data_IF_216664124939
#
_entry.id   IF_216664124939
#
_cell.length_a   1.000
_cell.length_b   1.000
_cell.length_c   1.000
_cell.angle_alpha   90.00
_cell.angle_beta   90.00
_cell.angle_gamma   90.00
#
_symmetry.space_group_name_H-M   'P 1'
#
loop_
_entity.id
_entity.type
_entity.pdbx_description
1 polymer ?
#
# COMPACT_ATOMS: atom_id res chain seq x y z
N UNK A 1 0.50 1.07 22.11
CA UNK A 1 1.64 0.99 21.91
C UNK A 1 1.79 2.82 21.36
N UNK A 2 0.98 3.43 20.44
CA UNK A 2 0.76 4.66 19.49
C UNK A 2 0.38 5.69 20.00
N UNK A 3 -0.40 5.80 21.28
CA UNK A 3 -0.97 7.01 22.23
C UNK A 3 0.23 7.80 22.50
N UNK A 4 0.14 8.96 22.00
CA UNK A 4 1.01 10.54 22.46
C UNK A 4 2.21 9.92 21.47
N UNK A 5 2.31 9.15 20.66
CA UNK A 5 3.24 8.64 20.04
C UNK A 5 3.40 9.98 18.36
N UNK A 6 4.25 10.33 17.51
CA UNK A 6 4.71 10.71 16.35
C UNK A 6 4.45 10.03 15.33
N UNK A 7 3.96 9.98 14.44
CA UNK A 7 4.08 9.10 13.42
C UNK A 7 4.16 9.76 11.72
N UNK A 8 4.86 9.87 11.11
CA UNK A 8 5.30 10.12 9.74
C UNK A 8 4.53 9.12 8.58
N UNK A 9 3.79 9.68 7.71
CA UNK A 9 2.89 8.89 6.50
C UNK A 9 3.16 9.60 5.40
N UNK A 10 3.75 8.76 4.92
CA UNK A 10 4.08 8.92 3.20
C UNK A 10 3.21 8.82 2.29
N UNK A 11 2.56 9.47 1.28
CA UNK A 11 1.33 8.96 0.87
C UNK A 11 0.44 9.33 1.05
N UNK A 12 -0.07 10.65 2.37
CA UNK A 12 -0.84 10.21 3.23
C UNK A 12 -2.37 10.66 2.40
N UNK A 13 -2.25 11.69 1.39
CA UNK A 13 -3.58 11.61 0.62
C UNK A 13 -4.05 10.76 0.06
N UNK A 14 -3.67 9.66 -0.70
CA UNK A 14 -3.79 8.56 -0.90
C UNK A 14 -4.87 7.91 -0.67
N UNK A 15 -5.18 6.52 -1.06
CA UNK A 15 -6.25 5.35 -0.44
C UNK A 15 -5.90 5.31 0.72
N UNK A 16 -5.12 4.16 0.90
CA UNK A 16 -4.33 3.66 2.26
C UNK A 16 -4.00 4.54 3.14
N UNK A 17 -3.03 5.29 2.26
CA UNK A 17 -2.57 6.85 3.84
C UNK A 17 -3.13 7.44 4.19
N UNK A 18 -4.25 8.21 3.35
CA UNK A 18 -5.71 8.81 4.47
C UNK A 18 -6.47 7.50 5.46
N UNK A 19 -6.80 7.02 5.19
CA UNK A 19 -7.26 5.64 6.40
C UNK A 19 -6.60 5.52 7.43
N UNK A 20 -4.95 5.36 7.48
CA UNK A 20 -4.11 4.99 7.95
C UNK A 20 -3.81 6.54 8.96
N UNK A 21 -3.92 7.02 8.48
CA UNK A 21 -4.09 9.05 9.11
C UNK A 21 -4.94 9.01 9.99
N UNK A 22 -6.85 8.87 9.53
CA UNK A 22 -7.66 8.33 10.08
C UNK A 22 -7.35 7.89 11.87
N UNK A 23 -6.98 6.55 11.24
CA UNK A 23 -6.96 5.60 12.78
C UNK A 23 -5.36 5.86 13.10
N UNK A 24 -4.37 6.68 13.11
CA UNK A 24 -3.39 7.31 14.13
C UNK A 24 -3.91 8.60 14.96
N UNK A 25 -4.82 9.62 14.04
CA UNK A 25 -5.18 10.62 14.37
C UNK A 25 -6.16 9.76 15.75
N UNK A 26 -6.95 8.98 15.50
CA UNK A 26 -8.23 8.61 16.18
C UNK A 26 -7.34 7.43 17.57
N UNK A 27 -5.83 7.10 17.40
CA UNK A 27 -4.97 6.65 18.33
C UNK A 27 -4.22 7.59 19.08
N UNK A 28 -4.66 9.30 18.56
CA UNK A 28 -4.30 9.95 19.97
C UNK A 28 -2.50 10.35 19.40
N UNK A 29 -2.39 9.82 18.42
CA UNK A 29 -1.10 10.15 17.63
C UNK A 29 -0.59 11.93 17.32
N UNK A 30 0.10 12.14 17.02
CA UNK A 30 0.42 13.33 16.29
C UNK A 30 1.04 12.80 14.89
N UNK A 31 0.36 13.49 14.01
CA UNK A 31 0.52 13.20 12.25
C UNK A 31 1.30 13.86 11.33
N UNK A 32 2.31 13.49 10.45
CA UNK A 32 3.03 14.24 9.72
C UNK A 32 2.88 13.57 8.43
N UNK A 33 2.12 14.31 7.97
CA UNK A 33 1.75 13.56 6.38
C UNK A 33 2.70 14.15 5.54
N UNK A 34 3.46 13.50 4.56
CA UNK A 34 3.60 13.55 2.94
C UNK A 34 3.06 13.87 2.15
N UNK A 35 3.01 14.32 1.83
CA UNK A 35 2.28 14.53 -0.11
C UNK A 35 2.84 15.64 -1.39
N UNK A 36 2.87 15.20 -2.56
CA UNK A 36 3.43 16.21 -3.70
C UNK A 36 2.76 17.07 -3.73
N UNK A 37 3.61 18.46 -4.55
CA UNK A 37 2.97 19.52 -4.34
C UNK A 37 1.35 19.45 -5.13
N UNK A 38 1.82 18.54 -6.11
CA UNK A 38 0.00 19.27 -6.84
C UNK A 38 -0.84 17.81 -6.00
N UNK A 39 -0.60 17.18 -4.93
CA UNK A 39 -1.10 16.37 -4.67
C UNK A 39 -2.82 16.88 -4.16
N UNK A 40 -3.93 16.18 -4.58
CA UNK A 40 -5.33 16.60 -3.73
C UNK A 40 -5.69 16.28 -2.29
N UNK A 41 -5.76 16.87 -1.61
CA UNK A 41 -5.89 16.77 -0.23
C UNK A 41 -7.61 16.34 -0.12
N UNK A 42 -8.46 15.99 -1.28
CA UNK A 42 -9.74 15.29 -0.64
C UNK A 42 -9.98 14.65 0.37
N UNK A 43 -9.11 13.42 0.75
CA UNK A 43 -9.28 12.89 1.88
C UNK A 43 -8.95 13.18 3.74
N UNK A 44 -7.96 14.12 3.23
CA UNK A 44 -7.46 14.77 4.60
C UNK A 44 -7.90 15.89 5.15
N UNK A 45 -7.99 15.81 6.53
CA UNK A 45 -8.28 16.56 7.14
C UNK A 45 -6.50 17.61 7.60
N UNK A 46 -6.67 18.64 6.71
CA UNK A 46 -5.32 19.60 6.97
C UNK A 46 -4.98 20.13 8.25
N UNK A 47 -6.10 20.41 8.75
CA UNK A 47 -6.20 21.10 9.95
C UNK A 47 -5.70 20.18 11.24
N UNK A 48 -5.97 18.88 11.04
CA UNK A 48 -5.32 17.49 12.00
C UNK A 48 -3.79 17.22 12.02
N UNK A 49 -3.29 17.46 10.65
CA UNK A 49 -2.35 16.84 10.14
C UNK A 49 -0.93 18.14 9.69
N UNK A 50 0.26 17.88 10.55
CA UNK A 50 1.69 18.71 10.19
C UNK A 50 1.71 18.47 8.57
N UNK A 51 1.06 18.91 7.35
CA UNK A 51 1.15 18.60 6.07
C UNK A 51 2.66 19.30 5.65
N UNK A 52 3.37 18.46 5.20
CA UNK A 52 4.55 18.60 4.29
C UNK A 52 4.43 18.32 2.64
N UNK A 53 4.84 19.11 1.53
CA UNK A 53 4.98 19.30 0.37
C UNK A 53 6.15 18.67 -0.27
N UNK A 54 6.49 17.64 -0.44
CA UNK A 54 7.44 16.70 -0.75
C UNK A 54 7.54 16.19 -1.61
N UNK A 55 8.52 15.87 -2.94
CA UNK A 55 9.02 15.07 -3.33
C UNK A 55 10.12 13.81 -2.93
N UNK A 56 9.79 13.15 -2.88
CA UNK A 56 10.87 11.91 -2.00
C UNK A 56 11.56 11.34 -3.13
N UNK A 57 10.97 11.48 -4.30
CA UNK A 57 12.04 10.97 -5.32
C UNK A 57 13.42 12.11 -5.94
N UNK A 58 13.05 13.34 -5.13
CA UNK A 58 13.89 14.41 -5.52
C UNK A 58 15.31 14.21 -4.20
N UNK A 59 16.74 13.87 -4.57
CA UNK A 59 17.69 13.74 -3.74
C UNK A 59 17.86 14.42 -2.52
N UNK A 60 17.95 15.85 -2.78
CA UNK A 60 18.09 16.70 -1.84
C UNK A 60 16.75 17.03 -0.90
N UNK A 61 15.36 16.46 -1.04
CA UNK A 61 14.62 16.50 -0.08
C UNK A 61 14.96 16.34 1.11
N UNK A 62 14.50 16.77 2.44
CA UNK A 62 14.16 16.60 3.82
C UNK A 62 13.07 16.58 4.12
N UNK A 63 13.22 15.06 5.27
CA UNK A 63 12.25 14.64 6.29
C UNK A 63 11.34 15.13 7.49
N UNK A 64 10.94 16.46 7.09
CA UNK A 64 10.78 17.25 8.35
C UNK A 64 10.50 16.30 9.91
N UNK A 65 11.06 17.25 11.04
CA UNK A 65 11.22 16.31 11.90
C UNK A 65 11.05 15.02 12.41
N UNK A 66 12.21 14.83 11.67
CA UNK A 66 12.80 13.65 11.48
C UNK A 66 13.27 12.98 13.17
N UNK A 67 13.85 13.90 13.64
CA UNK A 67 14.20 13.76 15.25
C UNK A 67 13.31 13.03 15.88
N UNK A 68 11.89 13.78 15.77
CA UNK A 68 10.57 13.79 16.74
C UNK A 68 9.96 12.16 16.24
N UNK A 69 9.90 11.85 14.77
CA UNK A 69 9.13 10.68 14.67
C UNK A 69 9.83 9.38 15.82
N UNK A 70 8.53 8.53 16.16
CA UNK A 70 8.87 7.30 16.70
C UNK A 70 8.30 6.25 15.60
N UNK A 71 7.50 6.73 14.47
CA UNK A 71 7.00 5.73 13.75
C UNK A 71 6.99 6.38 12.23
N UNK A 72 7.47 5.52 11.23
CA UNK A 72 7.07 5.56 9.96
C UNK A 72 6.28 5.11 8.93
N UNK A 73 5.59 5.27 8.22
CA UNK A 73 4.52 4.65 7.49
C UNK A 73 4.66 4.58 5.85
N UNK A 74 5.70 4.19 5.43
CA UNK A 74 5.85 4.12 3.55
C UNK A 74 4.61 3.92 2.63
N UNK A 75 3.65 4.66 2.48
CA UNK A 75 2.54 4.34 1.96
C UNK A 75 2.53 5.14 0.56
N UNK A 76 3.57 5.83 0.35
CA UNK A 76 3.77 6.17 -1.02
C UNK A 76 4.16 5.76 -2.09
N UNK A 77 3.79 5.55 -3.58
CA UNK A 77 3.51 4.21 -4.23
C UNK A 77 2.92 4.98 -5.61
N UNK A 78 3.20 4.56 -6.84
CA UNK A 78 2.66 4.48 -7.96
C UNK A 78 1.79 2.87 -8.41
N UNK A 79 0.64 3.15 -8.69
CA UNK A 79 0.24 1.91 -9.20
C UNK A 79 0.01 1.96 -10.66
N UNK A 80 0.47 3.21 -10.78
CA UNK A 80 0.03 3.57 -12.45
C UNK A 80 0.75 4.58 -12.89
N UNK A 81 1.88 4.01 -13.79
CA UNK A 81 2.92 4.93 -14.39
C UNK A 81 2.63 5.03 -16.08
N UNK A 82 3.11 6.09 -16.76
CA UNK A 82 3.48 6.19 -17.96
C UNK A 82 4.59 5.38 -18.80
N UNK A 83 5.60 5.11 -17.89
CA UNK A 83 6.67 4.22 -18.25
C UNK A 83 7.41 3.62 -17.11
N UNK A 84 8.09 2.87 -17.71
CA UNK A 84 8.92 1.91 -16.21
C UNK A 84 9.79 2.84 -15.41
N UNK A 85 10.83 3.32 -16.20
CA UNK A 85 11.48 4.74 -15.18
C UNK A 85 10.30 5.32 -13.88
N UNK A 86 9.28 5.92 -14.53
CA UNK A 86 8.24 6.36 -13.43
C UNK A 86 7.81 5.53 -12.30
N UNK A 87 7.96 4.19 -12.58
CA UNK A 87 7.52 3.29 -11.75
C UNK A 87 8.58 3.17 -10.81
N UNK A 88 9.90 2.87 -11.05
CA UNK A 88 11.02 2.51 -10.61
C UNK A 88 11.42 4.28 -9.46
N UNK A 89 11.40 5.08 -10.47
CA UNK A 89 11.80 6.39 -9.40
C UNK A 89 10.91 6.52 -7.93
N UNK A 90 9.57 6.23 -8.28
CA UNK A 90 8.57 6.24 -7.08
C UNK A 90 8.52 5.19 -6.12
N UNK A 91 9.14 4.47 -7.11
CA UNK A 91 8.52 2.53 -5.98
C UNK A 91 10.10 1.95 -5.37
N UNK A 92 10.70 2.53 -5.79
CA UNK A 92 12.79 2.03 -5.27
C UNK A 92 13.15 3.87 -4.83
N UNK A 93 13.43 4.09 -6.14
CA UNK A 93 14.63 5.46 -5.37
C UNK A 93 13.80 5.93 -4.33
N UNK A 94 13.12 6.59 -4.30
CA UNK A 94 12.40 7.16 -3.05
C UNK A 94 12.26 6.35 -1.85
N UNK A 95 12.14 5.23 -1.71
CA UNK A 95 12.46 4.41 -0.88
C UNK A 95 13.77 4.68 0.08
N UNK A 96 15.08 4.66 -1.25
CA UNK A 96 16.28 4.63 -0.45
C UNK A 96 16.43 6.00 -0.02
N UNK A 97 15.76 6.68 -0.69
CA UNK A 97 16.14 8.93 -0.36
C UNK A 97 15.50 8.40 0.92
N UNK A 98 14.36 8.13 1.53
CA UNK A 98 13.53 7.93 3.00
C UNK A 98 14.33 7.26 3.85
N UNK A 99 14.83 6.20 3.23
CA UNK A 99 15.58 4.70 4.49
C UNK A 99 17.11 5.81 4.68
N UNK A 100 17.47 6.12 3.91
CA UNK A 100 18.71 6.99 4.26
C UNK A 100 18.50 8.47 5.12
N UNK A 101 17.79 8.92 4.96
CA UNK A 101 17.57 9.63 6.19
C UNK A 101 17.17 9.37 7.53
N UNK A 102 16.09 8.52 7.48
CA UNK A 102 15.57 7.74 8.45
C UNK A 102 17.24 7.14 9.10
N UNK A 103 17.83 6.38 8.80
CA UNK A 103 19.14 5.85 9.74
C UNK A 103 19.78 6.69 9.78
N UNK A 104 20.03 8.17 9.14
CA UNK A 104 21.41 9.27 9.56
C UNK A 104 20.49 10.27 10.89
N UNK A 105 19.31 10.56 10.67
CA UNK A 105 18.82 11.21 10.98
C UNK A 105 17.92 10.72 12.58
N UNK A 106 17.17 9.51 12.28
CA UNK A 106 16.17 9.01 12.95
C UNK A 106 16.38 8.34 14.41
N UNK A 107 17.50 8.83 15.09
CA UNK A 107 17.64 8.09 16.38
C UNK A 107 16.31 7.66 17.24
N UNK A 108 14.88 7.83 17.08
CA UNK A 108 14.16 7.62 18.21
C UNK A 108 12.88 6.89 17.36
N UNK A 109 12.85 6.34 16.01
CA UNK A 109 12.06 5.60 15.15
C UNK A 109 12.26 4.00 15.37
N UNK A 110 10.97 3.82 16.28
CA UNK A 110 11.06 2.61 16.80
C UNK A 110 9.98 1.81 16.04
N UNK A 111 9.92 1.80 14.90
CA UNK A 111 9.03 1.32 13.48
C UNK A 111 8.79 1.91 12.25
N UNK A 112 9.19 0.87 11.70
CA UNK A 112 8.87 1.88 9.80
C UNK A 112 8.29 0.04 9.53
N UNK A 113 6.97 0.98 8.89
CA UNK A 113 5.94 -0.27 7.87
C UNK A 113 6.39 0.53 6.22
N UNK A 114 6.77 -0.63 5.80
CA UNK A 114 6.93 -0.31 4.27
C UNK A 114 5.77 -1.17 3.36
N UNK A 115 4.81 -0.49 3.21
CA UNK A 115 3.69 -0.95 2.09
C UNK A 115 4.27 -1.43 0.49
N UNK A 116 4.18 -2.56 0.35
CA UNK A 116 4.70 -3.07 -1.05
C UNK A 116 3.49 -3.56 -1.58
N UNK A 117 3.75 -4.98 -1.78
CA UNK A 117 2.27 -5.21 -2.48
C UNK A 117 2.68 -7.08 -2.79
N UNK A 118 1.86 -7.67 -3.11
CA UNK A 118 1.57 -9.28 -3.63
C UNK A 118 2.27 -9.45 -4.91
N UNK A 119 1.94 -8.23 -5.75
CA UNK A 119 2.49 -8.22 -6.87
C UNK A 119 3.76 -7.94 -7.19
N UNK A 120 4.85 -7.70 -6.11
CA UNK A 120 6.10 -8.49 -6.01
C UNK A 120 6.48 -9.64 -5.82
N UNK A 121 5.64 -10.60 -5.40
CA UNK A 121 6.05 -11.80 -5.38
C UNK A 121 5.57 -12.80 -6.34
N UNK A 122 4.63 -12.05 -7.54
CA UNK A 122 4.02 -12.47 -8.80
C UNK A 122 2.99 -13.54 -8.65
N UNK A 123 2.51 -13.86 -10.18
CA UNK A 123 1.57 -14.77 -9.75
C UNK A 123 1.92 -15.68 -8.65
N UNK A 124 1.19 -16.72 -8.07
CA UNK A 124 0.82 -17.84 -7.97
C UNK A 124 1.38 -19.30 -8.91
N UNK A 125 1.79 -20.19 -8.47
CA UNK A 125 2.26 -21.21 -9.57
C UNK A 125 0.53 -21.99 -9.76
N UNK A 126 0.54 -22.80 -10.69
CA UNK A 126 -1.23 -23.20 -10.65
C UNK A 126 -1.33 -24.26 -9.50
N UNK A 127 -2.25 -24.29 -8.80
CA UNK A 127 -2.55 -25.46 -7.54
C UNK A 127 -2.06 -25.17 -6.43
N UNK A 128 -0.97 -24.07 -6.33
CA UNK A 128 -0.13 -23.73 -5.07
C UNK A 128 -0.52 -22.60 -4.42
N UNK A 129 -0.05 -22.91 -3.21
CA UNK A 129 -0.34 -21.07 -2.70
C UNK A 129 1.24 -20.49 -2.17
N UNK A 130 1.13 -19.20 -2.53
CA UNK A 130 2.44 -18.53 -2.28
C UNK A 130 2.77 -18.20 -0.55
N UNK A 131 3.42 -18.46 -0.23
CA UNK A 131 4.19 -17.68 1.39
C UNK A 131 4.99 -16.14 0.98
N UNK A 132 5.73 -15.95 2.01
CA UNK A 132 6.63 -14.90 2.19
C UNK A 132 8.40 -15.56 2.00
N UNK A 133 8.08 -16.77 2.33
CA UNK A 133 9.65 -17.74 1.57
C UNK A 133 10.07 -17.84 0.28
N UNK A 134 8.30 -17.90 -0.58
CA UNK A 134 8.40 -18.26 -1.88
C UNK A 134 9.33 -16.97 -2.54
N UNK A 135 10.14 -17.69 -3.63
CA UNK A 135 11.22 -16.72 -4.21
C UNK A 135 10.20 -15.84 -5.27
N UNK A 136 10.18 -14.18 -5.08
CA UNK A 136 9.95 -13.38 -6.22
C UNK A 136 9.61 -13.35 -7.41
N UNK A 137 9.10 -13.04 -8.21
CA UNK A 137 9.31 -13.15 -9.52
C UNK A 137 8.17 -12.55 -10.01
N UNK A 138 7.89 -11.25 -10.18
CA UNK A 138 6.97 -10.14 -10.69
C UNK A 138 6.88 -10.10 -12.17
N UNK A 139 6.10 -10.03 -12.75
CA UNK A 139 5.47 -9.93 -14.21
C UNK A 139 5.45 -9.05 -14.81
N UNK A 140 5.20 -7.79 -13.81
CA UNK A 140 4.60 -6.46 -14.13
C UNK A 140 5.97 -5.39 -14.12
N UNK A 141 5.89 -4.35 -14.33
CA UNK A 141 6.60 -3.05 -13.97
C UNK A 141 6.28 -2.48 -13.14
N UNK A 142 5.05 -2.61 -12.47
CA UNK A 142 4.58 -2.36 -10.67
C UNK A 142 5.16 -3.61 -10.11
N UNK A 143 4.84 -4.48 -10.13
CA UNK A 143 5.15 -5.45 -9.71
C UNK A 143 6.76 -5.35 -9.43
N UNK A 144 7.61 -5.10 -10.43
CA UNK A 144 8.98 -5.40 -10.40
C UNK A 144 9.69 -3.91 -9.35
N UNK A 145 8.96 -3.26 -9.73
CA UNK A 145 9.33 -1.74 -8.92
C UNK A 145 9.08 -2.02 -7.36
N UNK A 146 8.01 -2.33 -7.02
CA UNK A 146 7.30 -2.87 -5.51
C UNK A 146 8.69 -3.81 -5.07
N UNK A 147 8.89 -4.56 -5.40
CA UNK A 147 10.20 -5.67 -4.81
C UNK A 147 11.37 -5.33 -5.03
N UNK A 148 12.25 -3.93 -6.07
CA UNK A 148 13.41 -3.27 -5.72
C UNK A 148 12.82 -2.15 -4.91
N UNK A 149 11.74 -1.25 -4.40
CA UNK A 149 11.56 -1.17 -2.93
C UNK A 149 11.97 -1.88 -1.62
N UNK A 150 11.26 -3.15 -1.77
CA UNK A 150 11.63 -4.17 -0.79
C UNK A 150 12.79 -4.45 -0.73
N UNK A 151 13.82 -4.74 -1.60
CA UNK A 151 15.20 -5.38 -2.10
C UNK A 151 16.33 -3.85 -0.90
N UNK A 152 15.74 -2.78 -1.44
CA UNK A 152 16.17 -1.48 -0.77
C UNK A 152 15.68 -1.63 0.72
N UNK A 153 14.55 -1.42 1.19
CA UNK A 153 14.13 -2.05 2.47
C UNK A 153 14.81 -2.86 3.50
N UNK A 154 15.32 -3.68 2.55
CA UNK A 154 16.17 -5.04 3.56
C UNK A 154 17.48 -4.83 3.31
N UNK A 155 18.33 -3.73 2.67
CA UNK A 155 19.39 -2.90 2.72
C UNK A 155 19.52 -2.58 4.19
N UNK A 156 18.55 -1.65 4.79
CA UNK A 156 18.24 -1.15 6.04
C UNK A 156 17.66 -2.18 6.95
N UNK A 157 17.25 -2.70 6.72
CA UNK A 157 16.73 -3.68 8.11
C UNK A 157 17.90 -4.34 9.02
N UNK A 158 18.87 -4.22 8.92
CA UNK A 158 19.92 -4.13 9.89
C UNK A 158 20.07 -3.48 10.73
N UNK A 159 20.02 -1.73 10.32
CA UNK A 159 20.06 -0.60 11.22
C UNK A 159 19.14 0.05 11.48
N UNK A 160 17.62 -0.46 10.65
CA UNK A 160 16.04 0.35 10.92
C UNK A 160 15.11 -0.50 11.29
N UNK A 161 14.45 -0.21 12.31
CA UNK A 161 13.19 -1.36 12.69
C UNK A 161 12.06 -1.76 11.49
N UNK A 162 12.34 -2.41 10.31
CA UNK A 162 11.58 -2.59 9.51
C UNK A 162 10.79 -3.74 9.17
N UNK A 163 9.35 -3.62 8.36
CA UNK A 163 8.74 -4.37 8.43
C UNK A 163 8.02 -4.35 6.89
N UNK A 164 7.82 -4.91 6.11
CA UNK A 164 7.17 -4.69 4.90
C UNK A 164 6.24 -5.36 4.98
N UNK A 165 4.83 -4.96 4.23
CA UNK A 165 3.60 -5.50 4.39
C UNK A 165 3.34 -5.79 2.85
N UNK A 166 2.73 -7.03 2.74
CA UNK A 166 2.33 -7.28 0.93
C UNK A 166 1.16 -7.34 1.12
N UNK A 167 0.06 -6.24 0.77
CA UNK A 167 -1.10 -6.24 0.62
C UNK A 167 -1.25 -7.16 -0.80
N UNK A 168 -2.52 -7.80 -0.98
CA UNK A 168 -3.30 -8.26 -2.03
C UNK A 168 -3.88 -6.79 -2.84
N UNK A 169 -5.27 -7.29 -3.20
CA UNK A 169 -6.06 -6.25 -3.92
C UNK A 169 -6.56 -5.55 -2.61
N UNK A 170 -6.56 -4.41 -2.30
CA UNK A 170 -7.27 -3.59 -1.51
C UNK A 170 -8.49 -3.07 -1.54
N UNK A 171 -9.52 -2.77 -1.24
CA UNK A 171 -10.95 -2.32 -1.52
C UNK A 171 -11.81 -1.82 -0.26
N UNK A 172 -12.41 -0.78 -0.53
CA UNK A 172 -13.26 -0.42 0.49
C UNK A 172 -13.31 1.01 0.19
N UNK A 173 -13.91 2.07 0.98
CA UNK A 173 -14.00 3.56 1.01
C UNK A 173 -13.08 4.36 0.38
N UNK A 174 -13.09 5.41 -0.28
CA UNK A 174 -11.68 6.17 -1.28
C UNK A 174 -11.42 5.22 -2.02
N UNK A 175 -11.45 4.07 -2.66
CA UNK A 175 -11.03 3.34 -3.60
C UNK A 175 -11.38 3.50 -4.79
N UNK A 176 -11.10 4.16 -6.08
CA UNK A 176 -11.33 4.73 -7.53
C UNK A 176 -11.68 3.65 -8.52
N UNK A 177 -10.74 2.42 -8.42
CA UNK A 177 -10.48 1.27 -9.26
C UNK A 177 -11.65 0.16 -9.11
N UNK A 178 -11.78 -0.35 -8.00
CA UNK A 178 -12.64 -1.18 -6.97
C UNK A 178 -14.12 -0.23 -6.63
N UNK A 179 -14.33 0.55 -7.00
CA UNK A 179 -15.45 1.45 -7.32
C UNK A 179 -16.28 1.68 -8.89
N UNK A 180 -14.93 1.56 -9.62
CA UNK A 180 -15.32 2.01 -10.78
C UNK A 180 -16.33 0.47 -11.16
N UNK A 181 -15.35 -0.99 -10.95
CA UNK A 181 -15.47 -1.81 -11.35
C UNK A 181 -17.13 -1.95 -10.43
N UNK A 182 -17.44 -1.63 -9.82
CA UNK A 182 -18.75 -1.91 -9.11
C UNK A 182 -19.79 -0.48 -9.68
N UNK A 183 -19.33 0.47 -10.26
CA UNK A 183 -20.42 0.92 -11.57
C UNK A 183 -20.81 0.34 -12.08
N UNK A 184 -19.65 -0.14 -12.89
CA UNK A 184 -20.03 -0.93 -14.45
C UNK A 184 -21.16 -2.25 -14.22
N UNK A 185 -21.12 -2.60 -12.90
CA UNK A 185 -22.01 -3.92 -12.12
C UNK A 185 -23.48 -3.37 -12.60
N UNK A 186 -23.57 -2.29 -11.48
CA UNK A 186 -24.96 -1.62 -11.66
C UNK A 186 -25.27 -1.05 -12.75
N UNK A 187 -24.48 -1.13 -13.92
CA UNK A 187 -24.89 -0.41 -15.00
C UNK A 187 -25.24 -1.68 -16.28
N UNK A 188 -24.97 -3.16 -15.20
CA UNK A 188 -25.42 -4.12 -15.84
C UNK A 188 -23.85 -4.80 -16.93
N UNK A 189 -23.31 -4.26 -16.63
CA UNK A 189 -22.06 -5.03 -17.38
C UNK A 189 -20.93 -5.34 -16.17
N UNK A 190 -20.43 -6.68 -17.02
CA UNK A 190 -19.36 -7.06 -16.20
C UNK A 190 -18.20 -7.52 -17.10
N UNK A 191 -17.08 -6.84 -17.07
CA UNK A 191 -15.74 -6.91 -17.80
C UNK A 191 -15.11 -8.31 -17.37
N UNK A 192 -14.75 -8.92 -18.23
CA UNK A 192 -13.76 -9.90 -18.18
C UNK A 192 -12.76 -9.75 -19.01
N UNK A 193 -11.58 -9.62 -18.12
CA UNK A 193 -10.45 -9.67 -19.01
C UNK A 193 -9.47 -10.50 -19.27
N UNK A 194 -9.36 -11.20 -20.04
CA UNK A 194 -8.14 -12.58 -20.34
C UNK A 194 -8.68 -13.70 -19.66
N UNK A 195 -8.32 -14.84 -19.39
CA UNK A 195 -8.72 -15.85 -18.99
C UNK A 195 -9.98 -16.13 -17.52
N UNK A 196 -10.70 -16.94 -17.97
CA UNK A 196 -11.66 -17.17 -16.51
C UNK A 196 -11.23 -17.62 -15.91
N UNK A 197 -11.92 -17.81 -14.74
CA UNK A 197 -11.89 -18.23 -13.12
C UNK A 197 -10.13 -17.98 -12.70
N UNK A 198 -10.13 -16.38 -13.00
CA UNK A 198 -9.05 -15.77 -12.40
C UNK A 198 -9.05 -15.55 -10.89
N UNK A 199 -8.23 -16.08 -9.87
CA UNK A 199 -8.46 -16.41 -8.13
C UNK A 199 -7.32 -14.88 -8.07
N UNK A 200 -8.50 -14.33 -7.05
CA UNK A 200 -7.59 -13.45 -6.42
C UNK A 200 -7.16 -13.53 -4.88
N UNK A 201 -6.81 -13.01 -4.06
CA UNK A 201 -7.40 -12.53 -2.44
C UNK A 201 -7.51 -10.63 -2.55
N UNK A 202 -8.19 -11.01 -1.23
CA UNK A 202 -8.90 -9.63 -0.63
C UNK A 202 -8.32 -9.43 0.13
N UNK A 203 -8.35 -7.77 0.52
CA UNK A 203 -8.18 -7.35 2.22
C UNK A 203 -8.98 -6.17 1.97
N UNK A 204 -9.96 -5.51 3.06
CA UNK A 204 -10.60 -4.40 3.25
C UNK A 204 -9.46 -3.45 3.96
N UNK A 205 -9.56 -2.23 3.49
CA UNK A 205 -8.83 -1.34 3.72
C UNK A 205 -8.72 -0.78 5.24
N UNK A 206 -9.53 -1.07 6.13
CA UNK A 206 -9.35 -0.83 7.81
C UNK A 206 -8.58 -2.40 7.89
N UNK A 207 -9.04 -3.25 7.64
CA UNK A 207 -8.08 -4.49 7.85
C UNK A 207 -6.54 -4.86 7.93
N UNK A 208 -6.21 -3.93 6.66
CA UNK A 208 -4.76 -3.58 6.15
C UNK A 208 -4.16 -2.45 7.27
N UNK A 209 -4.70 -1.46 7.28
CA UNK A 209 -4.37 -0.75 8.40
C UNK A 209 -4.10 -0.95 9.83
N UNK A 210 -5.35 -1.64 10.52
CA UNK A 210 -4.95 -2.78 11.75
C UNK A 210 -3.54 -3.39 11.30
N UNK A 211 -3.41 -4.56 10.55
CA UNK A 211 -2.15 -5.13 9.98
C UNK A 211 -0.89 -4.39 10.03
N UNK A 212 -0.97 -3.05 9.58
CA UNK A 212 0.29 -1.97 9.35
C UNK A 212 0.40 -1.31 10.61
N UNK A 213 -0.68 -1.37 11.68
CA UNK A 213 -0.11 -0.58 12.91
C UNK A 213 0.16 -1.67 14.04
N UNK A 214 -0.21 -3.02 13.50
CA UNK A 214 0.14 -4.00 13.99
C UNK A 214 1.81 -4.14 13.69
N UNK A 215 2.35 -3.76 12.67
CA UNK A 215 3.39 -4.36 11.87
C UNK A 215 3.99 -3.21 12.27
N UNK A 216 3.93 -2.07 13.18
CA UNK A 216 4.65 -1.35 13.78
C UNK A 216 5.46 -1.49 15.12
N UNK A 217 4.63 -2.64 15.88
CA UNK A 217 5.32 -2.82 17.12
C UNK A 217 6.80 -3.11 17.15
N UNK A 218 7.47 -2.62 17.87
CA UNK A 218 9.40 -2.39 18.10
C UNK A 218 9.50 -4.43 17.95
N UNK A 219 8.77 -4.90 18.78
CA UNK A 219 8.53 -6.85 18.74
C UNK A 219 8.08 -7.48 17.81
N UNK A 220 8.40 -6.82 16.97
CA UNK A 220 7.75 -7.90 15.48
C UNK A 220 8.63 -7.19 14.27
N UNK A 221 9.83 -6.23 14.43
CA UNK A 221 10.47 -5.41 13.47
C UNK A 221 11.48 -6.29 13.24
N UNK A 222 11.72 -6.92 12.47
CA UNK A 222 13.36 -7.82 12.43
C UNK A 222 13.82 -7.62 10.56
N UNK A 223 13.09 -6.89 9.78
CA UNK A 223 12.90 -7.08 8.42
C UNK A 223 12.43 -8.01 7.28
N UNK A 224 11.34 -8.27 8.35
CA UNK A 224 10.23 -9.39 7.56
C UNK A 224 9.23 -8.52 7.20
N UNK A 225 8.81 -9.47 5.94
CA UNK A 225 7.71 -9.30 5.29
C UNK A 225 6.53 -9.97 5.46
N UNK A 226 5.14 -9.54 5.29
CA UNK A 226 3.61 -10.31 6.03
C UNK A 226 3.03 -9.87 4.34
N UNK A 227 2.37 -11.22 4.28
CA UNK A 227 1.26 -11.30 3.71
C UNK A 227 0.12 -11.06 4.65
N UNK A 228 -1.06 -10.22 4.24
CA UNK A 228 -2.01 -9.64 4.57
C UNK A 228 -3.37 -9.92 3.94
N UNK A 229 -4.08 -11.00 3.98
CA UNK A 229 -5.43 -11.23 3.45
C UNK A 229 -6.28 -11.32 4.39
N UNK A 230 -7.72 -11.49 4.13
CA UNK A 230 -8.76 -11.94 4.90
C UNK A 230 -8.98 -13.09 5.06
N UNK A 231 -7.40 -14.07 4.01
CA UNK A 231 -7.68 -15.98 4.29
C UNK A 231 -8.42 -16.38 3.35
N UNK A 232 -9.22 -15.70 2.74
CA UNK A 232 -9.99 -16.35 1.59
C UNK A 232 -9.25 -16.54 0.10
N UNK A 233 -9.70 -17.37 -0.83
CA UNK A 233 -9.34 -17.05 -2.40
C UNK A 233 -10.57 -17.17 -3.07
N UNK A 234 -10.67 -15.86 -3.49
CA UNK A 234 -12.08 -15.42 -4.13
C UNK A 234 -11.62 -15.50 -6.20
N UNK A 235 -12.66 -16.15 -6.46
CA UNK A 235 -12.72 -16.11 -8.17
C UNK A 235 -14.02 -14.42 -8.71
N UNK A 236 -12.90 -13.51 -9.73
CA UNK A 236 -13.04 -12.88 -9.88
C UNK A 236 -14.60 -12.05 -10.43
N UNK A 237 -15.18 -13.22 -11.23
CA UNK A 237 -17.05 -13.88 -11.49
C UNK A 237 -17.45 -13.62 -10.38
N UNK A 238 -17.62 -14.33 -9.25
CA UNK A 238 -18.18 -14.45 -8.43
C UNK A 238 -18.33 -13.35 -7.92
N UNK A 239 -17.14 -12.77 -7.71
CA UNK A 239 -17.55 -10.96 -6.91
C UNK A 239 -18.49 -10.37 -7.69
N UNK A 240 -18.17 -10.42 -8.72
CA UNK A 240 -18.97 -9.62 -9.87
C UNK A 240 -20.32 -10.69 -9.70
N UNK A 241 -21.06 -11.28 -9.59
CA UNK A 241 -22.15 -12.03 -9.41
C UNK A 241 -22.50 -11.61 -8.38
N UNK A 242 -21.86 -11.70 -7.16
CA UNK A 242 -22.55 -11.66 -5.61
C UNK A 242 -22.77 -9.80 -5.62
N UNK A 243 -21.83 -8.59 -6.35
CA UNK A 243 -22.12 -7.81 -6.50
C UNK A 243 -23.79 -7.40 -6.67
N UNK A 244 -23.85 -8.12 -8.54
CA UNK A 244 -24.86 -7.59 -9.05
C UNK A 244 -26.19 -8.40 -8.71
N UNK A 245 -26.25 -9.36 -7.39
CA UNK A 245 -27.03 -10.21 -6.35
C UNK A 245 -27.71 -9.35 -5.58
N UNK A 246 -26.43 -8.38 -5.16
CA UNK A 246 -26.61 -7.52 -3.81
C UNK A 246 -27.48 -5.97 -4.36
N UNK A 247 -26.91 -6.02 -5.55
CA UNK A 247 -27.54 -4.43 -6.37
C UNK A 247 -28.87 -4.63 -7.03
N UNK A 248 -29.52 -6.11 -7.06
CA UNK A 248 -30.60 -7.01 -7.85
C UNK A 248 -30.64 -6.20 -9.15
N UNK A 249 -29.46 -5.85 -9.84
CA UNK A 249 -29.10 -6.09 -11.29
C UNK A 249 -28.99 -7.53 -12.31
N UNK A 250 -29.51 -7.06 -13.47
CA UNK A 250 -28.57 -8.52 -14.46
C UNK A 250 -27.08 -7.97 -14.93
N UNK A 251 -26.45 -8.95 -14.97
CA UNK A 251 -25.40 -8.29 -15.64
C UNK A 251 -24.89 -9.26 -17.29
N UNK A 252 -24.85 -7.94 -18.11
CA UNK A 252 -24.18 -9.23 -19.53
C UNK A 252 -22.35 -9.43 -19.58
N UNK A 253 -21.79 -10.42 -19.39
CA UNK A 253 -20.27 -10.43 -19.22
C UNK A 253 -19.82 -9.88 -20.78
N UNK A 254 -18.89 -8.94 -20.61
CA UNK A 254 -18.00 -8.71 -21.95
C UNK A 254 -16.66 -9.15 -21.40
N UNK A 255 -16.24 -10.02 -22.93
CA UNK A 255 -15.17 -10.76 -22.42
C UNK A 255 -14.03 -9.68 -23.76
N UNK A 256 -12.96 -9.00 -22.79
CA UNK A 256 -11.71 -8.82 -23.38
C UNK A 256 -10.55 -9.67 -23.55
N UNK A 257 -9.67 -9.83 -24.61
CA UNK A 257 -8.44 -10.71 -24.80
C UNK A 257 -7.48 -9.61 -23.59
N UNK A 258 -6.44 -10.52 -23.49
CA UNK A 258 -5.01 -9.92 -22.61
C UNK A 258 -4.44 -9.11 -24.16
#
# INVERSE_FOLDING_TARGET
HLKGATALVTGANGFIGSHLVDQLLASGCTVHGLVRESSNLKWLDASKVHLHRVDLAQPDFIVPALEELDYVFHCAGLTKAKSRAGYFQVNATACSNLYEQCQKNGSRIKGIVHLSSLAATGPSPQGSLVDEITPCKPVTFYGQSKLAGEEIASQYSQSLPLSVIRPPVVYGPREENFFTFIKLIQKGWELQIGRAGKELSLIYVSDLVEAMLAASDPSKQKGRSYFVTDGHVYVWEQIAKECARIMNVQVKTLRVPE
#
